data_IF_611920543607
#
_entry.id   IF_611920543607
#
_cell.length_a   1.000
_cell.length_b   1.000
_cell.length_c   1.000
_cell.angle_alpha   90.00
_cell.angle_beta   90.00
_cell.angle_gamma   90.00
#
_symmetry.space_group_name_H-M   'P 1'
#
loop_
_entity.id
_entity.type
_entity.pdbx_description
1 polymer ?
#
# COMPACT_ATOMS: atom_id res chain seq x y z
N UNK A 1 -45.92 -12.77 15.73
CA UNK A 1 -45.74 -12.77 14.08
C UNK A 1 -44.11 -12.91 13.79
N UNK A 2 -43.61 -13.86 13.15
CA UNK A 2 -42.09 -13.80 12.85
C UNK A 2 -41.78 -13.23 11.67
N UNK A 3 -41.41 -12.01 11.92
CA UNK A 3 -41.06 -11.00 11.14
C UNK A 3 -39.60 -11.31 10.66
N UNK A 4 -39.28 -12.46 9.79
CA UNK A 4 -37.73 -12.31 9.25
C UNK A 4 -36.94 -11.17 8.24
N UNK A 5 -36.99 -10.32 8.63
CA UNK A 5 -36.30 -8.82 8.13
C UNK A 5 -35.22 -9.25 7.29
N UNK A 6 -34.38 -11.02 7.26
CA UNK A 6 -33.19 -11.32 6.94
C UNK A 6 -33.25 -12.49 6.03
N UNK A 7 -32.73 -12.87 5.41
CA UNK A 7 -32.82 -14.16 4.41
C UNK A 7 -31.12 -14.27 4.40
N UNK A 8 -30.64 -15.58 3.12
CA UNK A 8 -29.48 -15.73 2.97
C UNK A 8 -28.92 -14.29 1.74
N UNK A 9 -30.03 -14.00 0.86
CA UNK A 9 -29.78 -13.01 -0.10
C UNK A 9 -29.28 -11.60 0.37
N UNK A 10 -30.56 -10.93 1.41
CA UNK A 10 -30.69 -9.71 1.88
C UNK A 10 -31.25 -9.52 3.47
N UNK A 11 -30.92 -8.57 3.86
CA UNK A 11 -31.11 -8.07 4.90
C UNK A 11 -31.92 -6.28 4.89
N UNK A 12 -33.71 -6.20 5.13
CA UNK A 12 -34.11 -5.26 5.29
C UNK A 12 -34.05 -4.52 6.81
N UNK A 13 -33.46 -3.41 6.03
CA UNK A 13 -32.80 -1.76 7.13
C UNK A 13 -33.59 -0.93 7.06
N UNK A 14 -33.86 -0.40 7.95
CA UNK A 14 -35.28 1.19 8.21
C UNK A 14 -33.81 2.43 8.54
N UNK A 15 -34.08 2.94 7.76
CA UNK A 15 -33.04 4.62 7.85
C UNK A 15 -34.24 5.12 7.54
N UNK A 16 -34.32 7.14 8.42
CA UNK A 16 -34.77 8.09 7.85
C UNK A 16 -33.29 8.69 7.26
N UNK A 17 -33.92 9.12 5.71
CA UNK A 17 -33.31 10.02 4.89
C UNK A 17 -33.99 11.09 4.56
N UNK A 18 -33.28 12.16 5.30
CA UNK A 18 -33.37 14.10 5.14
C UNK A 18 -34.37 14.92 3.62
N UNK A 19 -34.99 15.21 3.57
CA UNK A 19 -35.83 15.36 2.40
C UNK A 19 -35.04 15.66 0.95
N UNK A 20 -34.47 16.43 1.53
CA UNK A 20 -33.16 17.21 0.69
C UNK A 20 -32.46 16.14 0.22
N UNK A 21 -32.10 15.47 0.79
CA UNK A 21 -31.35 14.33 0.06
C UNK A 21 -31.88 13.27 -0.99
N UNK A 22 -33.39 13.05 -0.64
CA UNK A 22 -33.98 12.34 -1.39
C UNK A 22 -34.55 12.89 -2.38
N UNK A 23 -34.54 14.26 -2.39
CA UNK A 23 -35.18 15.10 -3.45
C UNK A 23 -33.69 15.20 -4.51
N UNK A 24 -32.58 15.41 -4.03
CA UNK A 24 -31.45 15.40 -5.24
C UNK A 24 -31.01 13.64 -5.28
N UNK A 25 -31.48 13.05 -4.75
CA UNK A 25 -30.89 11.40 -5.44
C UNK A 25 -32.32 11.19 -6.73
N UNK A 26 -33.55 11.76 -6.85
CA UNK A 26 -34.44 11.53 -7.25
C UNK A 26 -33.92 11.94 -8.47
N UNK A 27 -33.47 13.09 -8.73
CA UNK A 27 -32.82 14.08 -9.27
C UNK A 27 -31.78 13.70 -9.99
N UNK A 28 -30.69 12.56 -9.69
CA UNK A 28 -29.70 11.92 -9.99
C UNK A 28 -29.80 10.62 -10.13
N UNK A 29 -30.89 9.68 -10.23
CA UNK A 29 -31.52 8.65 -10.91
C UNK A 29 -31.09 8.41 -12.62
N UNK A 30 -31.33 7.57 -12.98
CA UNK A 30 -31.12 7.03 -14.00
C UNK A 30 -32.55 7.14 -14.71
N UNK A 31 -33.19 6.76 -16.43
CA UNK A 31 -33.84 6.67 -16.52
C UNK A 31 -34.30 5.12 -16.20
N UNK A 32 -35.64 5.00 -15.89
CA UNK A 32 -35.81 3.71 -15.22
C UNK A 32 -35.20 3.35 -13.99
N UNK A 33 -34.77 3.81 -13.41
CA UNK A 33 -33.59 3.26 -11.86
C UNK A 33 -34.97 3.07 -10.63
N UNK A 34 -34.28 2.35 -10.20
CA UNK A 34 -35.22 2.06 -9.09
C UNK A 34 -34.01 2.67 -7.75
N UNK A 35 -35.08 3.26 -6.39
CA UNK A 35 -34.28 3.86 -5.65
C UNK A 35 -33.25 2.64 -4.63
N UNK A 36 -34.19 1.96 -4.50
CA UNK A 36 -33.09 0.31 -3.97
C UNK A 36 -31.69 0.22 -4.91
N UNK A 37 -31.80 -0.40 -6.28
CA UNK A 37 -30.94 -0.18 -7.59
C UNK A 37 -30.04 1.27 -6.80
N UNK A 38 -30.10 2.66 -7.07
CA UNK A 38 -29.33 3.55 -6.50
C UNK A 38 -28.83 3.75 -5.16
N UNK A 39 -29.48 3.06 -4.10
CA UNK A 39 -28.83 3.07 -3.21
C UNK A 39 -27.60 1.86 -2.66
N UNK A 40 -28.04 0.40 -3.39
CA UNK A 40 -27.10 -0.57 -3.71
C UNK A 40 -26.04 -0.22 -4.36
N UNK A 41 -25.73 0.55 -5.32
CA UNK A 41 -24.98 1.01 -6.06
C UNK A 41 -24.08 1.61 -5.14
N UNK A 42 -25.03 3.16 -4.29
CA UNK A 42 -24.29 3.85 -4.45
C UNK A 42 -23.49 3.60 -2.68
N UNK A 43 -23.70 2.18 -2.09
CA UNK A 43 -23.13 1.83 -1.19
C UNK A 43 -22.35 1.30 -1.14
N UNK A 44 -22.17 0.00 -2.51
CA UNK A 44 -21.06 -0.55 -2.78
C UNK A 44 -19.92 0.51 -3.29
N UNK A 45 -20.09 1.62 -4.16
CA UNK A 45 -18.91 2.87 -4.52
C UNK A 45 -18.47 3.15 -3.59
N UNK A 46 -19.25 3.56 -2.30
CA UNK A 46 -18.55 4.09 -1.05
C UNK A 46 -17.73 2.64 -0.01
N UNK A 47 -18.29 1.56 -0.01
CA UNK A 47 -17.46 0.69 0.23
C UNK A 47 -16.03 0.52 -0.51
N UNK A 48 -16.32 0.28 -1.58
CA UNK A 48 -15.25 0.22 -2.11
C UNK A 48 -13.86 1.56 -2.15
N UNK A 49 -14.58 3.15 -2.25
CA UNK A 49 -13.61 3.83 -2.02
C UNK A 49 -12.99 3.86 -0.01
N UNK A 50 -13.72 3.41 0.59
CA UNK A 50 -12.93 2.78 2.19
C UNK A 50 -11.92 2.08 1.70
N UNK A 51 -11.99 0.78 1.37
CA UNK A 51 -11.14 0.10 1.33
C UNK A 51 -9.66 0.19 0.52
N UNK A 52 -9.94 1.27 -1.11
CA UNK A 52 -9.17 1.49 -1.50
C UNK A 52 -8.29 2.11 -1.01
N UNK A 53 -8.63 3.44 -0.06
CA UNK A 53 -7.94 4.08 1.18
C UNK A 53 -7.29 3.19 2.05
N UNK A 54 -7.81 2.33 2.71
CA UNK A 54 -7.04 1.75 3.72
C UNK A 54 -5.87 0.97 2.92
N UNK A 55 -5.96 -0.32 1.19
CA UNK A 55 -5.33 -0.59 0.89
C UNK A 55 -4.09 0.53 0.32
N UNK A 56 -4.73 1.90 0.01
CA UNK A 56 -3.63 2.97 -0.45
C UNK A 56 -2.32 3.30 0.39
N UNK A 57 -2.70 3.58 1.76
CA UNK A 57 -2.23 3.37 2.96
C UNK A 57 -0.98 2.47 3.64
N UNK A 58 -1.63 1.10 3.51
CA UNK A 58 -0.74 -0.33 3.50
C UNK A 58 -0.21 -1.22 2.20
N UNK A 59 -0.16 -0.15 0.89
CA UNK A 59 0.51 -0.02 -0.22
C UNK A 59 1.89 0.20 0.23
N UNK A 60 1.36 2.20 0.40
CA UNK A 60 2.63 2.62 0.50
C UNK A 60 2.96 2.36 1.55
N UNK A 61 2.72 1.65 2.82
CA UNK A 61 3.61 1.51 3.85
C UNK A 61 4.36 0.37 3.36
N UNK A 62 3.70 -0.86 2.32
CA UNK A 62 4.47 -1.77 2.26
C UNK A 62 5.77 -1.35 1.38
N UNK A 63 5.71 0.01 0.37
CA UNK A 63 6.50 0.28 -0.53
C UNK A 63 7.51 0.48 0.49
N UNK A 64 7.36 1.37 1.40
CA UNK A 64 8.41 1.82 2.36
C UNK A 64 9.23 1.15 3.13
N UNK A 65 8.19 0.13 3.75
CA UNK A 65 9.41 -1.56 3.86
C UNK A 65 10.84 -1.20 3.24
N UNK A 66 9.83 -1.97 2.15
CA UNK A 66 10.85 -2.52 1.22
C UNK A 66 11.62 -1.86 0.76
N UNK A 67 11.41 -0.49 0.42
CA UNK A 67 12.55 0.70 0.16
C UNK A 67 13.64 0.73 1.26
N UNK A 68 13.34 0.94 2.42
CA UNK A 68 14.10 0.90 3.86
C UNK A 68 14.89 -0.18 3.87
N UNK A 69 14.53 -1.91 3.54
CA UNK A 69 14.99 -2.73 3.83
C UNK A 69 16.50 -2.89 2.02
N UNK A 70 15.76 -2.11 1.11
CA UNK A 70 16.76 -1.55 -0.10
C UNK A 70 17.82 -0.91 0.24
N UNK A 71 17.75 -0.25 0.99
CA UNK A 71 18.33 1.23 1.87
C UNK A 71 19.81 0.16 2.89
N UNK A 72 19.43 -0.51 3.27
CA UNK A 72 20.08 -1.45 4.29
C UNK A 72 21.03 -2.59 3.71
N UNK A 73 20.16 -3.13 2.55
CA UNK A 73 21.32 -3.87 1.94
C UNK A 73 22.19 -3.29 1.19
N UNK A 74 22.19 -2.07 0.51
CA UNK A 74 23.25 -1.16 -0.13
C UNK A 74 24.16 -0.69 0.98
N UNK A 75 23.58 -0.41 2.23
CA UNK A 75 24.83 -0.02 3.29
C UNK A 75 25.76 -1.53 3.88
N UNK A 76 24.83 -2.48 3.41
CA UNK A 76 25.95 -3.70 3.82
C UNK A 76 26.80 -3.97 2.72
N UNK A 77 26.29 -3.70 1.19
CA UNK A 77 27.15 -4.05 0.48
C UNK A 77 28.32 -2.89 0.52
N UNK A 78 28.16 -1.66 0.83
CA UNK A 78 28.76 -0.46 0.94
C UNK A 78 29.84 -1.40 1.89
N UNK A 79 29.80 -1.64 3.00
CA UNK A 79 30.63 -1.49 4.16
C UNK A 79 31.31 -2.99 3.79
N UNK A 80 31.04 -4.01 2.83
CA UNK A 80 31.28 -5.36 2.17
C UNK A 80 32.88 -4.79 1.28
N UNK A 81 32.40 -3.69 0.30
CA UNK A 81 33.01 -2.93 -0.52
C UNK A 81 34.51 -2.11 0.03
N UNK A 82 34.05 -1.45 1.30
CA UNK A 82 35.01 -0.94 2.10
C UNK A 82 36.13 -1.69 2.20
N UNK A 83 35.82 -2.76 3.45
CA UNK A 83 37.01 -3.58 3.21
C UNK A 83 37.41 -4.55 2.61
N UNK A 84 36.53 -5.05 1.24
CA UNK A 84 37.67 -5.51 0.55
C UNK A 84 38.53 -4.01 -0.26
N UNK A 85 38.78 -3.25 -0.21
CA UNK A 85 39.61 -2.20 -1.00
C UNK A 85 40.72 -2.05 0.09
N UNK A 86 40.46 -2.10 1.58
CA UNK A 86 41.05 -1.69 2.31
C UNK A 86 42.44 -3.14 2.37
N UNK A 87 41.48 -4.30 2.29
CA UNK A 87 42.48 -5.57 2.33
C UNK A 87 43.65 -5.17 0.95
N UNK A 88 43.04 -5.12 -0.52
CA UNK A 88 44.04 -4.87 -1.63
C UNK A 88 44.92 -3.79 -1.22
N UNK A 89 44.33 -2.55 -0.89
CA UNK A 89 45.50 -1.47 -0.36
C UNK A 89 46.73 -1.74 0.75
N UNK A 90 46.39 -2.93 1.60
CA UNK A 90 47.42 -3.61 2.83
C UNK A 90 48.31 -4.62 1.92
N UNK A 91 47.92 -4.99 0.87
CA UNK A 91 48.70 -6.45 -0.25
C UNK A 91 49.23 -5.32 -0.94
N UNK A 92 48.91 -3.98 -1.23
CA UNK A 92 49.62 -3.33 -2.46
C UNK A 92 51.10 -2.88 -1.97
N UNK A 93 50.85 -2.02 -0.32
CA UNK A 93 51.59 -1.66 1.03
C UNK A 93 52.57 -2.55 0.80
N UNK A 94 52.25 -4.08 1.21
CA UNK A 94 53.29 -5.02 1.08
C UNK A 94 54.26 -5.26 0.46
N UNK A 95 53.71 -5.40 -0.96
CA UNK A 95 54.06 -5.95 -2.19
C UNK A 95 55.14 -4.78 -2.60
N UNK A 96 55.12 -3.45 -2.28
CA UNK A 96 55.70 -2.30 -2.66
C UNK A 96 56.81 -1.86 -1.36
N UNK A 97 56.60 -2.54 -0.50
CA UNK A 97 57.89 -2.90 0.81
C UNK A 97 58.53 -3.69 0.62
N UNK A 98 58.20 -4.95 0.23
CA UNK A 98 58.94 -6.21 -0.49
C UNK A 98 60.10 -5.30 -1.92
N UNK A 99 59.56 -4.96 -2.92
CA UNK A 99 60.22 -4.38 -4.12
C UNK A 99 61.29 -3.68 -3.39
N UNK A 100 60.96 -2.88 -2.50
CA UNK A 100 62.02 -1.34 -2.10
C UNK A 100 63.57 -2.49 -0.93
N UNK A 101 62.82 -3.20 -0.50
CA UNK A 101 63.73 -4.14 0.41
C UNK A 101 65.00 -4.82 -0.42
N UNK A 102 64.38 -5.86 -1.34
CA UNK A 102 64.92 -6.59 -2.52
C UNK A 102 65.77 -5.94 -3.37
N UNK A 103 65.75 -4.41 -3.73
CA UNK A 103 66.80 -3.90 -4.13
C UNK A 103 68.75 -3.41 -3.23
N UNK A 104 68.81 -4.02 -2.17
CA UNK A 104 69.75 -3.74 -1.42
C UNK A 104 70.84 -4.90 -1.09
#
# INVERSE_FOLDING_TARGET
>A
MATSTSNDKSRQISIRIPHDVLDEMEAAKLSGESTAGFLVVAARSEIARRQLKESGADKLATQLTSALEALERIGEAGTQAGEQLRELVNIARDEAAQLKGDKR
#
